data_IF_314792437396
#
_entry.id   IF_314792437396
#
_cell.length_a   1.000
_cell.length_b   1.000
_cell.length_c   1.000
_cell.angle_alpha   90.00
_cell.angle_beta   90.00
_cell.angle_gamma   90.00
#
_symmetry.space_group_name_H-M   'P 1'
#
loop_
_entity.id
_entity.type
_entity.pdbx_description
1 polymer ?
#
# COMPACT_ATOMS: atom_id res chain seq x y z
N UNK A 1 1.87 -2.97 -69.65
CA UNK A 1 1.12 -3.79 -68.70
C UNK A 1 2.54 -3.53 -67.43
N UNK A 2 1.64 -3.17 -66.76
CA UNK A 2 2.22 -2.04 -65.31
C UNK A 2 2.58 -2.92 -64.72
N UNK A 3 4.03 -3.34 -63.79
CA UNK A 3 5.02 -3.97 -63.16
C UNK A 3 3.66 -4.41 -62.00
N UNK A 4 3.35 -5.84 -61.12
CA UNK A 4 2.57 -5.67 -60.12
C UNK A 4 3.39 -4.62 -58.91
N UNK A 5 2.45 -4.21 -58.52
CA UNK A 5 3.28 -3.21 -56.91
C UNK A 5 3.92 -4.33 -55.53
N UNK A 6 5.14 -3.76 -55.27
CA UNK A 6 5.52 -4.63 -54.27
C UNK A 6 5.00 -3.78 -53.01
N UNK A 7 3.44 -4.51 -52.53
CA UNK A 7 3.44 -4.56 -51.15
C UNK A 7 4.08 -4.07 -49.90
N UNK A 8 5.43 -4.73 -50.24
CA UNK A 8 6.14 -4.75 -48.89
C UNK A 8 7.44 -3.45 -49.40
N UNK A 9 7.91 -3.14 -50.31
CA UNK A 9 8.09 -2.00 -50.46
C UNK A 9 7.16 -0.73 -50.19
N UNK A 10 6.58 -0.75 -50.79
CA UNK A 10 5.21 -0.05 -50.21
C UNK A 10 4.80 0.22 -48.61
N UNK A 11 4.45 -0.66 -47.92
CA UNK A 11 5.02 -0.76 -46.68
C UNK A 11 6.10 -0.12 -45.83
N UNK A 12 7.30 -0.56 -46.22
CA UNK A 12 8.23 0.20 -46.01
C UNK A 12 8.42 1.91 -46.01
N UNK A 13 8.12 2.28 -47.40
CA UNK A 13 8.04 3.70 -47.73
C UNK A 13 7.25 4.31 -47.13
N UNK A 14 6.44 3.69 -46.41
CA UNK A 14 4.83 4.73 -45.81
C UNK A 14 5.64 4.54 -43.90
N UNK A 15 6.22 3.49 -43.48
CA UNK A 15 6.88 3.73 -42.05
C UNK A 15 8.27 4.68 -42.59
N UNK A 16 8.95 4.68 -43.14
CA UNK A 16 10.11 5.51 -43.71
C UNK A 16 10.01 7.42 -43.20
N UNK A 17 8.11 7.40 -44.59
CA UNK A 17 8.44 8.53 -44.38
C UNK A 17 6.67 9.13 -43.63
N UNK A 18 6.33 8.24 -42.92
CA UNK A 18 5.27 9.05 -42.31
C UNK A 18 5.20 8.63 -40.49
N UNK A 19 6.05 7.36 -40.21
CA UNK A 19 5.91 6.78 -38.95
C UNK A 19 5.30 6.59 -38.73
N UNK A 20 4.18 5.62 -39.11
CA UNK A 20 3.83 4.51 -39.04
C UNK A 20 3.60 3.20 -38.97
N UNK A 21 3.59 3.06 -38.23
CA UNK A 21 4.22 1.42 -37.79
C UNK A 21 3.78 0.65 -38.73
N UNK A 22 4.16 -0.50 -38.56
CA UNK A 22 4.28 -1.70 -40.12
C UNK A 22 2.30 -2.25 -39.96
N UNK A 23 1.93 -2.01 -38.64
CA UNK A 23 0.48 -2.81 -38.35
C UNK A 23 -0.43 -1.41 -39.03
N UNK A 24 -0.30 -0.76 -38.82
CA UNK A 24 -1.34 0.85 -38.79
C UNK A 24 -1.28 1.20 -40.78
N UNK A 25 -0.53 0.44 -41.47
CA UNK A 25 -0.55 0.57 -42.83
C UNK A 25 -1.39 -0.66 -43.49
N UNK A 26 -2.24 -1.04 -44.03
CA UNK A 26 -3.21 -1.89 -44.61
C UNK A 26 -2.69 -1.85 -46.36
N UNK A 27 -2.12 -2.48 -47.13
CA UNK A 27 -2.10 -2.10 -48.60
C UNK A 27 -2.92 -2.96 -49.39
N UNK A 28 -3.79 -2.84 -50.03
CA UNK A 28 -4.76 -3.35 -51.02
C UNK A 28 -4.28 -3.24 -52.72
N UNK A 29 -3.67 -4.29 -53.40
CA UNK A 29 -3.11 -4.39 -54.46
C UNK A 29 -4.42 -4.11 -55.28
N UNK A 30 -5.10 -3.52 -56.45
CA UNK A 30 -5.98 -4.12 -57.45
C UNK A 30 -5.13 -3.67 -58.64
N UNK A 31 -5.75 -4.57 -59.62
CA UNK A 31 -5.20 -4.70 -61.19
C UNK A 31 -5.22 -3.13 -61.86
N UNK A 32 -6.84 -2.99 -61.45
CA UNK A 32 -7.10 -1.53 -61.96
C UNK A 32 -8.10 -0.57 -60.81
N UNK A 33 -7.61 0.70 -61.02
CA UNK A 33 -8.56 1.77 -60.01
C UNK A 33 -9.99 1.66 -59.69
N UNK A 34 -10.58 1.34 -59.69
CA UNK A 34 -12.05 1.62 -60.14
C UNK A 34 -12.60 3.15 -59.99
N UNK A 35 -13.32 3.68 -61.23
CA UNK A 35 -13.63 5.04 -61.86
C UNK A 35 -15.07 4.91 -61.83
N UNK A 36 -15.70 6.16 -61.86
CA UNK A 36 -17.47 6.28 -61.91
C UNK A 36 -17.04 6.94 -63.69
N UNK A 37 -18.28 6.72 -64.22
CA UNK A 37 -18.52 7.27 -65.36
C UNK A 37 -17.66 9.04 -66.18
N UNK A 38 -17.49 9.17 -65.23
CA UNK A 38 -17.07 10.44 -65.19
C UNK A 38 -15.20 10.29 -65.71
N UNK A 39 -15.35 9.56 -65.28
CA UNK A 39 -13.34 8.89 -65.56
C UNK A 39 -12.59 9.19 -63.93
N UNK A 40 -13.24 9.42 -63.40
CA UNK A 40 -13.00 10.30 -61.58
C UNK A 40 -12.83 9.16 -61.30
N UNK A 41 -12.31 8.62 -59.86
CA UNK A 41 -12.07 7.22 -58.81
C UNK A 41 -13.04 7.24 -58.24
N UNK A 42 -13.44 6.35 -58.40
CA UNK A 42 -14.65 5.37 -57.70
C UNK A 42 -14.08 5.08 -56.22
N UNK A 43 -13.74 6.36 -55.06
CA UNK A 43 -13.08 5.77 -53.87
C UNK A 43 -14.07 5.01 -53.29
N UNK A 44 -15.41 4.91 -53.48
CA UNK A 44 -16.15 4.36 -52.36
C UNK A 44 -16.50 2.48 -53.05
N UNK A 45 -16.15 2.06 -54.06
CA UNK A 45 -15.98 0.86 -54.81
C UNK A 45 -14.40 0.62 -53.85
N UNK A 46 -13.45 1.63 -53.93
CA UNK A 46 -11.81 0.92 -53.40
C UNK A 46 -12.29 1.05 -51.56
N UNK A 47 -13.16 1.84 -51.27
CA UNK A 47 -13.09 1.28 -49.68
C UNK A 47 -14.09 0.35 -49.30
N UNK A 48 -14.91 0.01 -50.21
CA UNK A 48 -15.84 -1.31 -49.93
C UNK A 48 -14.69 -2.50 -50.19
N UNK A 49 -14.15 -2.86 -51.11
CA UNK A 49 -13.16 -3.45 -51.16
C UNK A 49 -12.24 -3.68 -50.06
N UNK A 50 -11.52 -2.65 -49.61
CA UNK A 50 -10.82 -2.76 -48.38
C UNK A 50 -11.25 -3.10 -47.53
N UNK A 51 -12.52 -2.60 -47.15
CA UNK A 51 -13.24 -3.16 -45.89
C UNK A 51 -13.24 -4.99 -45.87
N UNK A 52 -13.80 -5.24 -47.32
CA UNK A 52 -14.05 -6.54 -47.84
C UNK A 52 -13.26 -7.88 -47.48
N UNK A 53 -11.81 -7.18 -47.67
CA UNK A 53 -10.62 -7.75 -47.26
C UNK A 53 -10.10 -7.73 -46.11
N UNK A 54 -10.62 -6.49 -45.18
CA UNK A 54 -10.52 -6.29 -43.56
C UNK A 54 -11.14 -7.21 -43.24
N UNK A 55 -12.58 -7.59 -43.53
CA UNK A 55 -12.92 -8.32 -42.88
C UNK A 55 -12.70 -10.16 -42.87
N UNK A 56 -12.49 -10.21 -43.99
CA UNK A 56 -11.46 -11.84 -44.90
C UNK A 56 -10.86 -12.47 -43.91
N UNK A 57 -9.73 -11.25 -43.38
CA UNK A 57 -8.67 -11.50 -42.61
C UNK A 57 -8.80 -11.63 -41.21
N UNK A 58 -9.67 -10.38 -40.72
CA UNK A 58 -10.59 -10.84 -39.22
C UNK A 58 -11.08 -12.36 -39.52
N UNK A 59 -11.95 -13.09 -40.19
CA UNK A 59 -12.30 -14.19 -39.90
C UNK A 59 -11.35 -15.44 -40.14
N UNK A 60 -9.89 -15.20 -40.59
CA UNK A 60 -8.81 -15.92 -41.15
C UNK A 60 -8.26 -16.02 -39.71
N UNK A 61 -8.21 -15.32 -38.16
CA UNK A 61 -7.73 -15.03 -37.06
C UNK A 61 -5.94 -14.60 -36.92
N UNK A 62 -5.74 -14.08 -38.61
CA UNK A 62 -4.16 -14.31 -38.36
C UNK A 62 -3.60 -13.16 -37.47
N UNK A 63 -4.70 -11.95 -36.84
CA UNK A 63 -4.37 -10.54 -36.12
C UNK A 63 -5.18 -11.01 -34.60
N UNK A 64 -4.37 -10.11 -33.11
CA UNK A 64 -5.13 -10.29 -32.73
C UNK A 64 -5.75 -8.94 -32.68
N UNK A 65 -7.11 -9.19 -32.45
CA UNK A 65 -8.30 -8.11 -32.64
C UNK A 65 -8.05 -6.88 -32.09
N UNK A 66 -8.56 -5.76 -31.80
CA UNK A 66 -8.58 -4.21 -31.17
C UNK A 66 -8.68 -4.46 -29.95
N UNK A 67 -9.00 -5.59 -29.43
CA UNK A 67 -9.05 -5.49 -28.04
C UNK A 67 -8.08 -6.30 -26.98
N UNK A 68 -7.59 -7.19 -27.87
CA UNK A 68 -6.30 -7.24 -28.03
C UNK A 68 -5.01 -6.63 -27.18
N UNK A 69 -4.88 -5.09 -28.38
CA UNK A 69 -3.92 -4.36 -27.87
C UNK A 69 -4.35 -3.35 -27.14
N UNK A 70 -6.05 -3.66 -26.84
CA UNK A 70 -6.16 -2.92 -25.46
C UNK A 70 -5.82 -3.69 -23.98
N UNK A 71 -6.01 -5.25 -23.58
CA UNK A 71 -5.33 -5.88 -23.29
C UNK A 71 -4.18 -6.02 -22.68
N UNK A 72 -3.31 -5.81 -23.79
CA UNK A 72 -2.01 -5.89 -23.52
C UNK A 72 -1.26 -4.78 -22.68
N UNK A 73 -2.07 -3.27 -23.66
CA UNK A 73 -1.39 -2.20 -22.86
C UNK A 73 -2.32 -2.06 -21.25
N UNK A 74 -3.16 -2.57 -21.05
CA UNK A 74 -3.61 -2.59 -20.09
C UNK A 74 -2.77 -3.29 -19.03
N UNK A 75 -2.12 -4.38 -19.11
CA UNK A 75 -0.98 -5.30 -18.83
C UNK A 75 0.13 -4.88 -18.54
N UNK A 76 0.44 -3.90 -19.44
CA UNK A 76 2.04 -3.25 -19.61
C UNK A 76 1.38 -2.00 -18.25
N UNK A 77 0.58 -1.29 -18.38
CA UNK A 77 0.31 -0.70 -17.20
C UNK A 77 0.27 -0.67 -15.94
N UNK A 78 -0.73 -1.80 -15.53
CA UNK A 78 -0.78 -2.66 -14.61
C UNK A 78 0.84 -3.09 -13.97
N UNK A 79 1.77 -3.48 -15.02
CA UNK A 79 2.65 -3.67 -14.25
C UNK A 79 3.96 -2.88 -14.22
N UNK A 80 3.77 -1.41 -14.91
CA UNK A 80 4.75 -0.21 -15.03
C UNK A 80 4.02 0.33 -13.10
N UNK A 81 2.81 0.57 -13.11
CA UNK A 81 2.37 0.82 -11.92
C UNK A 81 2.85 -0.04 -10.58
N UNK A 82 2.96 -1.21 -10.97
CA UNK A 82 3.45 -2.27 -9.86
C UNK A 82 5.25 -2.05 -9.38
N UNK A 83 6.19 -1.80 -10.88
CA UNK A 83 7.44 -1.99 -11.06
C UNK A 83 7.63 -0.39 -10.24
N UNK A 84 6.89 0.58 -10.62
CA UNK A 84 7.46 2.08 -10.36
C UNK A 84 7.24 2.07 -8.49
N UNK A 85 6.16 1.51 -7.91
CA UNK A 85 5.98 1.50 -6.75
C UNK A 85 6.67 1.43 -5.70
N UNK A 86 6.81 -0.28 -6.11
CA UNK A 86 7.77 -1.12 -5.89
C UNK A 86 9.04 -1.62 -5.98
N UNK A 87 9.97 -0.51 -6.63
CA UNK A 87 11.40 -0.13 -7.57
C UNK A 87 11.76 -1.52 -7.80
N UNK A 88 10.95 -2.15 -8.78
CA UNK A 88 11.56 -3.68 -9.44
C UNK A 88 11.03 -3.44 -10.69
N UNK A 89 12.27 -3.90 -11.57
CA UNK A 89 11.99 -4.08 -13.06
C UNK A 89 11.64 -5.51 -13.36
N UNK A 90 11.32 -6.47 -12.63
CA UNK A 90 11.08 -7.62 -12.93
C UNK A 90 9.69 -8.34 -12.63
N UNK A 91 8.57 -7.24 -12.92
CA UNK A 91 7.49 -7.43 -12.77
C UNK A 91 6.75 -8.68 -13.94
N UNK A 92 6.07 -9.87 -13.56
CA UNK A 92 5.81 -10.77 -14.06
C UNK A 92 4.42 -11.00 -14.26
N UNK A 93 3.19 -11.47 -14.89
CA UNK A 93 1.74 -11.47 -14.30
C UNK A 93 1.66 -12.90 -13.48
N UNK A 94 2.07 -13.50 -13.14
CA UNK A 94 2.17 -14.30 -12.36
C UNK A 94 2.48 -14.00 -10.86
N UNK A 95 2.95 -12.65 -10.99
CA UNK A 95 3.41 -12.33 -9.43
C UNK A 95 2.29 -11.58 -8.74
N UNK A 96 1.98 -11.01 -7.90
CA UNK A 96 0.83 -10.54 -6.46
C UNK A 96 1.65 -9.28 -6.20
N UNK A 97 0.87 -8.18 -5.62
CA UNK A 97 1.79 -7.48 -4.65
C UNK A 97 2.14 -7.83 -3.34
N UNK A 98 1.78 -8.61 -3.34
CA UNK A 98 2.69 -9.51 -1.68
C UNK A 98 3.73 -10.60 -2.08
N UNK A 99 3.70 -11.35 -3.16
CA UNK A 99 4.84 -11.82 -3.69
C UNK A 99 6.01 -11.00 -3.93
N UNK A 100 5.42 -9.80 -4.67
CA UNK A 100 6.58 -8.19 -5.16
C UNK A 100 7.36 -7.68 -3.77
N UNK A 101 7.18 -8.15 -2.22
CA UNK A 101 7.44 -7.65 -1.29
C UNK A 101 6.71 -6.12 -0.86
N UNK A 102 5.41 -6.00 -1.51
CA UNK A 102 4.58 -4.95 -1.20
C UNK A 102 3.92 -5.20 0.10
N UNK A 103 3.84 -3.79 0.34
CA UNK A 103 3.62 -3.69 1.97
C UNK A 103 2.62 -2.25 2.80
N UNK A 104 2.38 -2.23 3.67
CA UNK A 104 1.26 -0.95 4.37
C UNK A 104 1.75 0.26 3.65
N UNK A 105 2.67 0.39 3.17
CA UNK A 105 3.40 1.94 2.98
C UNK A 105 2.96 2.39 1.11
N UNK A 106 3.70 1.41 0.52
CA UNK A 106 3.07 0.95 -0.58
C UNK A 106 1.01 0.57 -0.78
N UNK A 107 0.71 -0.11 -0.19
CA UNK A 107 -0.38 -0.79 -1.05
C UNK A 107 -1.69 0.13 -1.10
N UNK A 108 -1.82 1.50 -0.11
CA UNK A 108 -2.66 2.12 -0.56
C UNK A 108 -2.34 3.72 -1.69
N UNK A 109 -0.94 3.80 -1.89
CA UNK A 109 -0.67 4.18 -3.05
C UNK A 109 -0.64 3.42 -4.40
N UNK A 110 -0.35 2.14 -4.48
CA UNK A 110 -0.60 1.12 -5.51
C UNK A 110 -2.13 0.96 -5.58
N UNK A 111 -2.81 0.89 -4.57
CA UNK A 111 -4.39 0.52 -5.22
C UNK A 111 -4.96 1.99 -5.52
N UNK A 112 -4.50 3.03 -5.29
CA UNK A 112 -5.21 4.27 -5.81
C UNK A 112 -4.83 4.36 -7.54
N UNK A 113 -3.47 3.98 -7.50
CA UNK A 113 -2.87 4.31 -9.15
C UNK A 113 -3.35 3.36 -9.66
N UNK A 114 -3.84 1.52 -9.20
CA UNK A 114 -4.09 0.43 -9.83
C UNK A 114 -5.82 0.53 -10.30
N UNK A 115 -6.42 1.35 -9.36
CA UNK A 115 -7.66 1.66 -9.69
C UNK A 115 -7.95 2.98 -10.53
N UNK A 116 -7.19 3.81 -10.87
CA UNK A 116 -6.96 4.73 -11.48
C UNK A 116 -6.67 4.32 -12.85
N UNK A 117 -5.95 3.29 -13.23
CA UNK A 117 -6.16 2.16 -14.14
C UNK A 117 -6.90 1.12 -15.17
N UNK A 118 -7.46 0.55 -13.73
CA UNK A 118 -8.75 -0.51 -13.94
C UNK A 118 -9.96 -0.42 -13.93
N UNK A 119 -10.35 1.08 -13.32
CA UNK A 119 -11.17 1.94 -13.05
C UNK A 119 -12.11 1.50 -11.51
N UNK A 120 -12.33 0.00 -11.49
CA UNK A 120 -12.65 -0.80 -9.88
C UNK A 120 -11.48 -1.93 -10.05
N UNK A 121 -11.05 -1.67 -8.77
CA UNK A 121 -10.35 -2.57 -7.86
C UNK A 121 -10.94 -3.93 -7.10
N UNK A 122 -10.60 -5.00 -7.91
CA UNK A 122 -11.13 -6.32 -7.30
C UNK A 122 -10.94 -6.47 -5.51
N UNK A 123 -11.45 -6.82 -4.83
CA UNK A 123 -11.18 -6.78 -3.35
C UNK A 123 -10.52 -7.94 -3.27
N UNK A 124 -9.17 -7.94 -2.64
CA UNK A 124 -8.75 -9.00 -2.12
C UNK A 124 -6.98 -8.99 -3.47
N UNK A 125 -7.28 -7.74 -4.36
CA UNK A 125 -6.36 -7.75 -5.16
C UNK A 125 -4.97 -8.01 -4.78
N UNK A 126 -4.26 -7.94 -3.90
CA UNK A 126 -2.98 -7.86 -3.09
C UNK A 126 -2.69 -9.39 -3.17
N UNK A 127 -3.51 -10.45 -3.17
CA UNK A 127 -2.73 -11.76 -3.64
C UNK A 127 -3.61 -11.99 -5.02
N UNK A 128 -3.91 -11.61 -5.61
CA UNK A 128 -4.48 -11.91 -7.03
C UNK A 128 -3.09 -11.85 -8.41
N UNK A 129 -3.05 -12.83 -8.60
CA UNK A 129 -1.80 -12.10 -9.69
C UNK A 129 -2.35 -11.96 -11.24
N UNK A 130 -1.06 -10.74 -11.50
CA UNK A 130 -1.53 -9.80 -12.24
C UNK A 130 -1.99 -10.15 -13.46
N UNK A 131 -2.00 -11.25 -13.95
CA UNK A 131 -2.58 -11.70 -15.32
C UNK A 131 -4.65 -12.06 -15.20
N UNK A 132 -4.24 -12.11 -13.49
CA UNK A 132 -6.06 -12.37 -13.69
C UNK A 132 -6.88 -11.22 -13.12
N UNK A 133 -6.12 -10.34 -12.44
CA UNK A 133 -6.48 -8.32 -11.98
C UNK A 133 -6.83 -8.05 -13.61
N UNK A 134 -5.91 -8.09 -14.75
CA UNK A 134 -6.41 -7.67 -15.82
C UNK A 134 -7.37 -8.84 -16.75
N UNK A 135 -6.80 -10.01 -16.57
CA UNK A 135 -8.39 -10.36 -17.11
C UNK A 135 -9.86 -10.14 -16.62
N UNK A 136 -10.01 -10.40 -15.27
CA UNK A 136 -11.63 -9.54 -14.48
C UNK A 136 -11.56 -8.02 -14.78
N UNK A 137 -10.60 -7.22 -15.02
CA UNK A 137 -11.04 -5.99 -15.47
C UNK A 137 -11.43 -5.96 -17.19
N UNK A 138 -11.01 -6.97 -18.20
CA UNK A 138 -11.39 -7.34 -19.33
C UNK A 138 -12.65 -7.76 -19.39
N UNK A 139 -13.24 -8.81 -18.52
CA UNK A 139 -14.59 -9.15 -18.53
C UNK A 139 -15.46 -8.08 -18.24
N UNK A 140 -15.37 -7.77 -17.23
CA UNK A 140 -16.10 -5.93 -16.99
C UNK A 140 -16.25 -4.66 -17.50
N UNK A 141 -15.22 -4.65 -18.62
CA UNK A 141 -15.19 -3.65 -19.25
C UNK A 141 -15.65 -3.56 -20.58
N UNK A 142 -16.75 -5.01 -20.89
CA UNK A 142 -17.55 -5.13 -22.17
C UNK A 142 -18.81 -4.71 -21.59
N UNK A 143 -19.02 -4.10 -20.37
CA UNK A 143 -20.21 -3.86 -19.90
C UNK A 143 -20.10 -2.70 -19.59
N UNK A 144 -20.71 -1.37 -20.73
CA UNK A 144 -20.72 -0.05 -20.56
C UNK A 144 -21.52 0.90 -20.15
N UNK A 145 -22.45 0.28 -18.71
CA UNK A 145 -23.34 0.39 -18.49
C UNK A 145 -23.04 0.24 -17.06
N UNK A 146 -22.03 0.44 -16.16
CA UNK A 146 -22.08 -0.05 -14.90
C UNK A 146 -22.65 1.55 -14.18
N UNK A 147 -23.03 2.06 -13.64
CA UNK A 147 -23.80 3.61 -13.32
C UNK A 147 -22.56 3.71 -12.19
N UNK A 148 -22.35 4.63 -12.19
CA UNK A 148 -21.42 5.42 -11.52
C UNK A 148 -21.56 6.15 -9.72
N UNK A 149 -21.21 4.71 -9.68
CA UNK A 149 -21.97 4.56 -7.91
C UNK A 149 -20.88 5.94 -7.55
N UNK A 150 -21.57 6.50 -6.19
CA UNK A 150 -21.04 7.58 -5.82
C UNK A 150 -20.30 7.25 -4.27
N UNK A 151 -20.26 5.64 -4.04
CA UNK A 151 -20.24 5.56 -3.08
C UNK A 151 -18.25 4.80 -3.71
N UNK A 152 -17.37 4.43 -3.06
CA UNK A 152 -16.13 3.92 -3.55
C UNK A 152 -16.15 3.07 -2.08
N UNK A 153 -15.63 1.76 -2.47
CA UNK A 153 -15.12 0.73 -1.07
C UNK A 153 -13.86 0.77 -0.63
N UNK A 154 -14.18 1.32 0.30
CA UNK A 154 -13.20 1.53 1.20
C UNK A 154 -12.46 0.50 2.23
N UNK A 155 -11.15 -0.47 2.17
CA UNK A 155 -10.80 -1.20 2.95
C UNK A 155 -10.71 -0.38 4.33
N UNK A 156 -11.64 -0.87 5.66
CA UNK A 156 -11.35 -0.62 7.11
C UNK A 156 -10.61 -0.13 7.68
N UNK A 157 -8.92 -1.33 7.30
CA UNK A 157 -7.70 -0.82 7.89
C UNK A 157 -7.50 0.82 7.29
N UNK A 158 -7.36 1.09 6.05
CA UNK A 158 -7.46 2.28 5.38
C UNK A 158 -7.83 3.60 6.10
N UNK A 159 -9.42 3.36 6.25
CA UNK A 159 -10.23 4.57 6.91
C UNK A 159 -9.62 4.81 8.22
N UNK A 160 -9.59 3.14 9.31
CA UNK A 160 -9.03 3.67 10.88
C UNK A 160 -7.80 4.06 10.56
N UNK A 161 -6.52 3.79 9.33
CA UNK A 161 -5.58 4.61 10.15
C UNK A 161 -5.73 5.99 9.71
N UNK A 162 -6.45 6.33 8.92
CA UNK A 162 -6.90 7.90 8.96
C UNK A 162 -7.37 8.62 9.90
N UNK A 163 -8.55 7.60 10.30
CA UNK A 163 -9.22 8.25 11.09
C UNK A 163 -8.39 8.63 12.30
N UNK A 164 -7.53 7.63 12.98
CA UNK A 164 -6.36 7.58 13.72
C UNK A 164 -5.48 8.67 13.93
N UNK A 165 -4.77 8.49 12.76
CA UNK A 165 -3.96 9.67 12.28
C UNK A 165 -4.61 11.17 12.72
N UNK A 166 -5.43 11.67 11.98
CA UNK A 166 -6.24 12.66 12.30
C UNK A 166 -7.04 12.96 13.82
N UNK A 167 -7.14 11.51 14.38
CA UNK A 167 -7.18 11.97 15.79
C UNK A 167 -6.37 11.98 16.82
N UNK A 168 -5.03 11.22 16.49
CA UNK A 168 -4.05 11.94 17.37
C UNK A 168 -3.42 13.36 16.98
N UNK A 169 -3.56 13.51 15.77
CA UNK A 169 -2.83 15.27 15.20
C UNK A 169 -3.57 16.08 16.41
N UNK A 170 -5.45 16.05 16.42
CA UNK A 170 -6.12 16.80 16.71
C UNK A 170 -6.17 16.83 17.98
N UNK A 171 -5.72 15.39 18.64
CA UNK A 171 -5.53 15.48 20.16
C UNK A 171 -4.57 16.17 20.89
N UNK A 172 -3.34 15.97 20.29
CA UNK A 172 -2.40 16.57 20.32
C UNK A 172 -2.17 18.66 20.19
N UNK A 173 -3.04 18.62 19.13
CA UNK A 173 -3.12 20.55 18.87
C UNK A 173 -4.13 20.97 19.39
N UNK A 174 -4.75 20.44 20.76
CA UNK A 174 -5.58 20.82 21.63
C UNK A 174 -7.25 21.19 20.72
N UNK A 175 -7.71 20.27 19.56
CA UNK A 175 -8.69 20.51 18.93
C UNK A 175 -10.20 20.37 19.17
N UNK A 176 -9.60 18.54 19.62
CA UNK A 176 -10.68 17.78 20.64
C UNK A 176 -9.74 16.74 21.13
N UNK A 177 -10.26 16.29 22.51
CA UNK A 177 -9.72 14.95 22.97
C UNK A 177 -10.06 13.41 22.81
N UNK A 178 -9.34 13.31 21.88
CA UNK A 178 -10.04 11.38 21.50
C UNK A 178 -8.82 10.56 21.34
N UNK A 179 -8.41 9.83 22.60
CA UNK A 179 -6.98 9.12 22.74
C UNK A 179 -7.07 8.27 22.08
N UNK A 180 -6.13 7.49 22.31
CA UNK A 180 -6.60 5.69 21.92
C UNK A 180 -5.74 5.08 20.55
N UNK A 181 -6.04 6.43 19.29
CA UNK A 181 -5.28 6.07 17.90
C UNK A 181 -4.47 5.53 17.87
N UNK A 182 -3.28 5.57 18.24
CA UNK A 182 -1.82 4.96 18.15
C UNK A 182 -2.20 3.46 18.43
N UNK A 183 -2.93 3.02 19.57
CA UNK A 183 -3.10 1.74 19.99
C UNK A 183 -3.63 1.38 18.96
N UNK A 184 -4.84 1.43 18.78
CA UNK A 184 -5.72 1.27 16.74
C UNK A 184 -4.57 1.07 15.81
N UNK A 185 -4.20 2.22 15.71
CA UNK A 185 -2.84 1.90 14.76
C UNK A 185 -1.84 0.75 14.83
N UNK A 186 -1.68 0.07 15.85
CA UNK A 186 -0.67 -0.98 16.73
C UNK A 186 -1.29 -2.31 16.21
N UNK A 187 -2.48 -2.35 16.53
CA UNK A 187 -3.91 -3.47 16.42
C UNK A 187 -3.51 -3.67 14.74
N UNK A 188 -3.65 -2.21 13.73
CA UNK A 188 -3.54 -2.17 12.78
C UNK A 188 -2.52 -2.81 12.12
N UNK A 189 -1.33 -2.58 12.09
CA UNK A 189 0.55 -2.91 11.93
C UNK A 189 0.31 -4.38 12.35
N UNK A 190 -0.07 -5.26 13.20
CA UNK A 190 0.01 -6.30 13.52
C UNK A 190 -0.95 -7.14 12.85
N UNK A 191 -2.49 -6.73 12.08
CA UNK A 191 -3.24 -6.89 10.55
C UNK A 191 -2.13 -6.75 9.80
N UNK A 192 -1.37 -6.00 9.41
CA UNK A 192 -0.88 -5.98 7.95
C UNK A 192 0.20 -6.74 8.04
N UNK A 193 1.18 -6.96 9.21
CA UNK A 193 2.21 -8.16 9.24
C UNK A 193 1.66 -9.37 9.15
N UNK A 194 0.33 -10.05 9.57
CA UNK A 194 -0.06 -10.87 8.80
C UNK A 194 -0.51 -11.24 7.52
N UNK A 195 -1.04 -9.95 7.00
CA UNK A 195 -1.34 -10.31 5.62
C UNK A 195 -0.39 -9.43 4.65
N UNK A 196 0.63 -8.84 4.90
CA UNK A 196 1.68 -8.56 3.76
C UNK A 196 2.94 -9.10 3.71
N UNK A 197 3.21 -9.72 5.11
CA UNK A 197 4.55 -10.40 5.27
C UNK A 197 4.31 -11.91 5.51
N UNK A 198 3.11 -12.38 6.04
CA UNK A 198 3.11 -13.82 5.93
C UNK A 198 2.43 -15.16 5.12
N UNK A 199 3.11 -14.82 3.68
CA UNK A 199 2.60 -15.44 2.70
C UNK A 199 3.28 -16.67 2.71
N UNK A 200 3.08 -17.19 1.07
CA UNK A 200 3.50 -18.16 0.42
C UNK A 200 5.09 -18.56 0.28
N UNK A 201 5.33 -17.16 0.17
CA UNK A 201 6.80 -16.97 -0.59
C UNK A 201 7.95 -17.59 0.56
N UNK A 202 8.76 -18.70 -0.14
CA UNK A 202 10.35 -19.09 0.70
C UNK A 202 10.51 -18.04 1.72
N UNK A 203 10.93 -18.59 2.98
CA UNK A 203 11.47 -17.89 4.24
C UNK A 203 12.58 -16.85 3.66
N UNK A 204 13.48 -17.47 3.11
CA UNK A 204 14.49 -16.01 3.02
C UNK A 204 14.34 -14.97 2.08
N UNK A 205 13.07 -15.01 1.51
CA UNK A 205 12.81 -14.00 0.70
C UNK A 205 11.55 -13.17 1.68
N UNK A 206 11.06 -13.86 2.51
CA UNK A 206 9.51 -13.68 3.47
C UNK A 206 10.75 -12.63 4.29
N UNK A 207 11.61 -12.92 4.71
CA UNK A 207 12.94 -12.07 5.86
C UNK A 207 13.55 -11.07 5.22
N UNK A 208 13.79 -11.12 3.91
CA UNK A 208 14.15 -10.12 3.29
C UNK A 208 12.84 -8.65 2.57
N UNK A 209 11.68 -9.68 2.55
CA UNK A 209 10.46 -8.64 2.49
C UNK A 209 10.57 -8.06 3.70
N UNK A 210 10.30 -8.94 4.74
CA UNK A 210 9.95 -7.72 5.95
C UNK A 210 11.08 -6.91 6.33
N UNK A 211 12.64 -6.92 6.06
CA UNK A 211 13.59 -6.19 6.77
C UNK A 211 13.68 -4.93 5.81
N UNK A 212 13.38 -5.08 4.46
CA UNK A 212 12.86 -3.89 3.27
C UNK A 212 12.04 -3.40 3.85
N UNK A 213 10.49 -3.59 4.77
CA UNK A 213 9.84 -2.80 4.97
C UNK A 213 10.19 -2.14 6.51
N UNK A 214 11.05 -2.95 7.21
CA UNK A 214 11.17 -2.34 8.39
C UNK A 214 12.03 -1.21 8.08
N UNK A 215 12.72 -1.32 7.01
CA UNK A 215 13.87 -0.15 6.90
C UNK A 215 13.09 1.04 6.09
N UNK A 216 12.38 0.79 5.01
CA UNK A 216 11.06 1.90 5.01
C UNK A 216 10.59 2.63 5.82
N UNK A 217 10.09 2.01 6.67
CA UNK A 217 10.10 2.69 8.64
C UNK A 217 11.07 3.36 9.43
N UNK A 218 12.21 2.91 9.62
CA UNK A 218 13.28 3.08 10.38
C UNK A 218 13.67 4.59 9.65
N UNK A 219 14.06 3.61 8.38
CA UNK A 219 15.23 4.92 8.11
C UNK A 219 14.86 6.00 8.08
N UNK A 220 13.34 6.69 7.01
CA UNK A 220 13.04 7.84 7.40
C UNK A 220 12.83 8.41 8.38
N UNK A 221 12.29 7.56 9.68
CA UNK A 221 12.38 8.09 10.65
C UNK A 221 13.43 8.13 11.34
N UNK A 222 14.15 7.68 11.35
CA UNK A 222 16.04 7.98 12.25
C UNK A 222 16.72 9.19 11.40
N UNK A 223 16.52 9.27 10.09
CA UNK A 223 16.81 10.89 9.28
C UNK A 223 16.09 11.72 9.80
N UNK A 224 14.26 11.70 9.99
CA UNK A 224 13.68 12.52 10.67
C UNK A 224 14.78 12.94 12.19
N UNK A 225 14.60 11.77 12.93
CA UNK A 225 14.83 11.91 14.61
C UNK A 225 15.94 13.00 14.30
N UNK A 226 17.28 12.71 13.72
CA UNK A 226 18.34 12.81 13.71
C UNK A 226 18.50 14.65 13.25
N UNK A 227 17.35 15.00 12.16
CA UNK A 227 17.21 16.39 12.00
C UNK A 227 16.70 17.10 12.75
N UNK A 228 15.18 16.41 13.62
CA UNK A 228 15.08 17.00 14.53
C UNK A 228 16.20 17.34 16.14
N UNK A 229 17.14 16.69 15.97
CA UNK A 229 17.81 16.37 16.93
C UNK A 229 18.62 17.59 17.22
N UNK A 230 18.96 18.13 15.83
CA UNK A 230 19.43 19.99 15.57
C UNK A 230 19.01 20.65 16.53
N UNK A 231 17.52 20.58 16.18
CA UNK A 231 16.93 22.30 16.94
C UNK A 231 16.23 21.37 18.57
N UNK A 232 16.37 20.35 18.72
CA UNK A 232 15.07 19.93 19.63
C UNK A 232 16.78 19.12 20.52
N UNK A 233 17.44 20.06 21.86
CA UNK A 233 18.55 19.63 22.08
C UNK A 233 18.31 18.25 23.32
N UNK A 234 17.00 18.19 23.89
CA UNK A 234 16.70 16.74 24.34
C UNK A 234 16.40 15.70 23.85
N UNK A 235 16.61 15.75 22.36
CA UNK A 235 15.98 14.72 21.21
C UNK A 235 17.79 13.89 21.38
N UNK A 236 17.76 12.63 22.40
CA UNK A 236 19.25 12.36 22.43
C UNK A 236 19.43 11.48 20.69
N UNK A 237 20.67 10.44 21.19
CA UNK A 237 21.04 8.90 19.69
C UNK A 237 20.39 8.38 20.37
N UNK A 238 19.41 8.29 21.31
CA UNK A 238 18.63 6.92 21.89
C UNK A 238 17.55 7.04 21.19
N UNK A 239 16.63 8.41 21.05
CA UNK A 239 15.58 8.58 19.76
C UNK A 239 15.76 8.24 18.24
N UNK A 240 17.06 8.82 18.05
CA UNK A 240 17.33 8.59 16.96
C UNK A 240 17.71 7.53 16.41
N UNK A 241 18.39 6.72 17.26
CA UNK A 241 18.29 4.94 16.85
C UNK A 241 17.17 4.16 17.58
N UNK A 242 16.00 5.01 17.44
CA UNK A 242 14.41 3.99 17.99
C UNK A 242 14.80 3.26 19.25
N UNK A 243 15.76 3.64 20.08
CA UNK A 243 16.45 2.91 21.41
C UNK A 243 16.10 3.43 22.87
N UNK A 244 14.87 4.57 22.87
CA UNK A 244 14.50 5.61 24.14
C UNK A 244 13.92 4.78 24.77
N UNK A 245 12.92 3.92 24.30
CA UNK A 245 11.73 2.96 25.03
C UNK A 245 12.71 2.06 26.07
N UNK A 246 13.93 1.42 25.27
CA UNK A 246 14.68 0.02 25.96
C UNK A 246 15.54 0.82 26.80
N UNK A 247 16.63 2.11 26.47
CA UNK A 247 17.65 2.45 27.15
C UNK A 247 17.32 3.53 27.62
N UNK A 248 16.18 4.52 27.44
CA UNK A 248 15.78 5.79 28.17
C UNK A 248 14.98 6.16 29.46
N UNK A 249 14.63 7.17 29.92
CA UNK A 249 14.12 7.04 31.66
C UNK A 249 12.88 6.36 31.20
N UNK A 250 12.32 5.13 32.66
CA UNK A 250 11.48 5.04 32.17
C UNK A 250 10.00 5.59 32.35
N UNK A 251 9.81 6.68 33.19
CA UNK A 251 8.87 7.55 33.17
C UNK A 251 8.77 8.01 31.70
N UNK A 252 7.72 8.34 31.53
CA UNK A 252 6.94 9.32 30.50
C UNK A 252 8.10 11.01 30.34
N UNK A 253 9.14 11.13 29.78
CA UNK A 253 9.63 12.13 29.76
C UNK A 253 9.62 13.03 28.16
N UNK A 254 9.03 14.27 27.83
CA UNK A 254 8.77 15.14 26.89
C UNK A 254 10.02 15.95 26.71
N UNK A 255 10.69 15.54 25.33
CA UNK A 255 10.31 15.67 23.97
C UNK A 255 10.80 14.02 23.75
N UNK A 256 11.67 13.03 24.92
CA UNK A 256 11.96 11.90 24.42
C UNK A 256 10.73 11.02 23.92
N UNK A 257 9.74 11.09 24.60
CA UNK A 257 8.24 9.90 24.32
C UNK A 257 7.83 10.17 23.29
N UNK A 258 7.93 11.73 22.66
CA UNK A 258 7.10 11.86 21.40
C UNK A 258 6.86 10.64 20.39
N UNK A 259 7.83 9.83 20.13
CA UNK A 259 8.05 9.05 18.67
C UNK A 259 7.97 7.54 19.99
N UNK A 260 7.76 7.09 20.67
CA UNK A 260 7.31 5.94 21.30
C UNK A 260 6.69 5.12 20.24
N UNK A 261 5.82 5.15 19.56
CA UNK A 261 4.81 4.62 18.28
C UNK A 261 5.62 3.88 17.58
N UNK A 262 6.64 4.62 17.03
CA UNK A 262 7.15 4.35 15.83
C UNK A 262 8.62 3.49 16.30
N UNK A 263 8.74 3.89 17.16
CA UNK A 263 10.05 2.65 18.11
C UNK A 263 9.39 1.11 18.62
N UNK A 264 8.13 1.40 18.80
CA UNK A 264 7.53 -0.01 19.65
C UNK A 264 7.35 -0.69 18.19
N UNK A 265 7.03 -0.07 17.22
CA UNK A 265 6.74 -0.75 15.76
C UNK A 265 8.06 -1.20 15.14
N UNK A 266 8.92 -0.43 15.21
CA UNK A 266 10.24 -1.37 14.49
C UNK A 266 10.68 -2.16 15.16
N UNK A 267 10.83 -2.17 16.49
CA UNK A 267 11.13 -2.89 17.54
C UNK A 267 10.63 -4.50 17.50
N UNK A 268 9.18 -4.83 17.39
CA UNK A 268 8.44 -5.51 16.97
C UNK A 268 8.65 -6.06 16.17
N UNK A 269 8.80 -4.59 15.15
CA UNK A 269 8.90 -6.39 13.36
C UNK A 269 10.16 -6.53 13.39
N UNK A 270 11.54 -5.42 14.00
CA UNK A 270 13.11 -6.59 14.52
C UNK A 270 13.10 -7.54 14.39
N UNK A 271 12.54 -7.87 15.84
CA UNK A 271 12.37 -8.87 16.76
C UNK A 271 11.60 -10.34 15.94
N UNK A 272 10.33 -10.16 15.35
CA UNK A 272 9.47 -10.67 14.53
C UNK A 272 10.23 -11.12 13.37
N UNK A 273 11.28 -10.50 12.78
CA UNK A 273 12.16 -10.44 11.67
C UNK A 273 13.12 -11.63 12.04
N UNK A 274 13.96 -11.66 13.15
CA UNK A 274 14.99 -12.43 13.83
C UNK A 274 14.09 -13.64 14.11
N UNK A 275 13.04 -14.03 14.64
CA UNK A 275 12.54 -15.05 14.93
C UNK A 275 11.96 -15.73 13.54
N UNK A 276 11.55 -15.34 12.72
CA UNK A 276 10.90 -15.68 11.31
C UNK A 276 12.09 -16.01 10.49
N UNK A 277 13.19 -15.57 10.80
CA UNK A 277 14.45 -16.07 10.12
C UNK A 277 15.10 -17.67 10.84
N UNK A 278 14.14 -18.17 12.25
CA UNK A 278 14.72 -19.20 12.51
C UNK A 278 13.46 -20.19 11.52
N UNK A 279 14.52 -21.69 11.11
CA UNK A 279 13.53 -22.06 10.24
C UNK A 279 11.74 -23.19 11.12
N UNK A 280 12.60 -23.20 12.61
CA UNK A 280 11.80 -23.92 13.38
C UNK A 280 10.07 -23.06 13.51
N UNK A 281 10.69 -21.42 13.90
CA UNK A 281 9.35 -20.01 13.81
C UNK A 281 8.70 -20.47 12.79
N UNK A 282 9.14 -20.13 11.74
CA UNK A 282 8.42 -20.30 9.88
C UNK A 282 7.45 -21.44 10.11
N UNK A 283 8.06 -22.57 10.22
CA UNK A 283 7.55 -23.89 10.32
C UNK A 283 6.27 -23.40 11.19
N UNK A 284 6.43 -23.05 12.82
CA UNK A 284 5.46 -23.48 13.67
C UNK A 284 4.24 -22.38 12.91
N UNK A 285 4.86 -20.86 12.64
CA UNK A 285 3.66 -19.80 12.29
C UNK A 285 2.79 -20.79 10.78
N UNK A 286 3.45 -21.12 10.01
CA UNK A 286 2.69 -21.89 8.72
C UNK A 286 1.28 -22.94 9.08
N UNK A 287 2.62 -23.98 10.49
CA UNK A 287 1.28 -25.29 10.96
C UNK A 287 0.23 -24.40 11.66
N UNK A 288 0.30 -22.93 12.48
CA UNK A 288 -0.51 -22.47 13.91
C UNK A 288 -0.65 -21.49 13.32
N UNK A 289 -0.97 -20.55 11.96
CA UNK A 289 -1.08 -19.52 11.62
C UNK A 289 -2.55 -18.65 12.29
N UNK A 290 -3.19 -18.80 13.14
CA UNK A 290 -4.28 -18.48 13.85
C UNK A 290 -3.62 -18.45 15.07
N UNK A 291 -3.32 -19.33 15.69
CA UNK A 291 -3.23 -20.05 17.36
C UNK A 291 -2.04 -18.98 17.80
N UNK A 292 -0.96 -19.44 16.69
CA UNK A 292 0.70 -18.93 16.96
C UNK A 292 0.62 -17.30 17.81
N UNK A 293 -0.21 -16.25 16.92
CA UNK A 293 -0.54 -15.01 16.98
C UNK A 293 -1.59 -14.65 18.40
N UNK A 294 -2.81 -15.40 18.33
CA UNK A 294 -3.67 -15.71 19.37
C UNK A 294 -3.02 -16.08 20.65
N UNK A 295 -1.85 -17.15 20.86
CA UNK A 295 -1.40 -17.43 21.90
C UNK A 295 -0.37 -16.60 22.26
N UNK A 296 0.09 -15.86 21.50
CA UNK A 296 1.12 -14.60 21.96
C UNK A 296 0.63 -13.39 22.37
N UNK A 297 -0.61 -13.20 21.67
CA UNK A 297 -1.60 -12.60 22.47
C UNK A 297 -2.25 -12.43 23.70
N UNK A 298 -2.16 -13.64 23.95
CA UNK A 298 -2.77 -13.75 25.65
C UNK A 298 -1.38 -14.42 26.61
N UNK A 299 -0.43 -14.40 26.15
CA UNK A 299 1.02 -14.44 26.83
C UNK A 299 1.38 -12.89 27.17
N UNK A 300 1.14 -12.21 25.82
CA UNK A 300 1.62 -10.45 26.32
C UNK A 300 0.60 -9.74 27.26
N UNK A 301 -1.01 -10.50 27.51
CA UNK A 301 -1.44 -10.42 28.50
C UNK A 301 -1.10 -10.57 29.80
N UNK A 302 -0.81 -11.53 30.12
CA UNK A 302 0.50 -11.65 31.41
C UNK A 302 0.81 -10.33 32.29
N UNK A 303 1.68 -9.72 31.08
CA UNK A 303 2.35 -8.47 30.98
C UNK A 303 1.44 -7.28 31.56
N UNK A 304 0.43 -6.99 31.01
CA UNK A 304 -1.20 -6.42 31.58
C UNK A 304 -1.62 -6.72 33.24
N UNK A 305 -1.79 -8.32 33.10
CA UNK A 305 -2.21 -7.80 34.94
C UNK A 305 -1.53 -8.57 35.79
N UNK A 306 -0.12 -7.67 35.76
CA UNK A 306 1.27 -7.78 36.55
C UNK A 306 1.49 -9.36 37.23
N UNK A 307 0.90 -10.47 36.31
CA UNK A 307 1.23 -11.79 36.56
C UNK A 307 2.59 -12.13 36.06
N UNK A 308 3.18 -11.11 34.90
CA UNK A 308 4.49 -11.26 34.96
C UNK A 308 4.83 -9.81 35.24
N UNK A 309 5.50 -9.49 35.94
CA UNK A 309 6.03 -8.27 36.05
C UNK A 309 6.95 -7.57 35.75
N UNK A 310 6.91 -6.58 34.72
CA UNK A 310 8.38 -5.86 34.12
C UNK A 310 9.22 -4.50 35.36
N UNK A 311 9.88 -4.23 34.68
CA UNK A 311 10.20 -3.18 35.61
C UNK A 311 9.61 -2.17 35.48
N UNK A 312 9.04 -1.93 36.75
CA UNK A 312 8.18 -0.30 37.30
C UNK A 312 8.44 0.55 35.99
N UNK A 313 7.10 1.19 35.59
CA UNK A 313 7.67 2.52 34.93
C UNK A 313 6.37 2.74 34.21
N UNK A 314 6.08 3.50 32.69
CA UNK A 314 5.78 3.77 31.60
C UNK A 314 4.95 2.61 31.01
N UNK A 315 3.69 2.23 31.28
CA UNK A 315 3.51 0.76 30.54
C UNK A 315 2.65 1.10 29.34
N UNK A 316 2.25 1.95 29.40
CA UNK A 316 1.23 2.24 27.82
C UNK A 316 2.25 2.59 26.58
N UNK A 317 3.11 3.22 27.14
CA UNK A 317 3.93 3.68 25.54
C UNK A 317 5.15 2.42 25.92
N UNK A 318 4.94 1.13 26.11
CA UNK A 318 6.02 0.38 25.85
C UNK A 318 5.84 -0.83 25.24
N UNK A 319 6.66 -1.95 24.34
CA UNK A 319 6.64 -2.18 23.21
C UNK A 319 6.37 -3.77 24.21
N UNK A 320 7.18 -4.25 25.02
CA UNK A 320 6.61 -5.43 26.07
C UNK A 320 5.09 -5.33 26.98
N UNK A 321 4.43 -4.43 26.64
CA UNK A 321 3.27 -4.22 27.36
C UNK A 321 2.15 -4.28 26.17
N UNK A 322 2.20 -3.28 25.50
CA UNK A 322 1.19 -3.31 24.04
C UNK A 322 1.22 -4.11 23.07
N UNK A 323 2.26 -5.05 22.96
CA UNK A 323 2.95 -6.34 22.27
C UNK A 323 1.31 -7.20 21.69
N UNK A 324 0.68 -7.15 22.73
CA UNK A 324 -0.72 -7.82 22.68
C UNK A 324 -1.59 -7.68 21.89
N UNK A 325 -1.65 -6.33 21.41
CA UNK A 325 -2.87 -5.16 20.43
C UNK A 325 -2.05 -5.63 19.21
N UNK A 326 -0.72 -5.78 19.02
CA UNK A 326 -0.17 -5.80 17.60
C UNK A 326 -0.61 -7.53 17.29
N UNK A 327 -0.02 -8.31 18.44
CA UNK A 327 -0.34 -9.87 18.13
C UNK A 327 -2.05 -10.29 17.94
N UNK A 328 -3.34 -9.62 18.17
CA UNK A 328 -4.12 -9.49 18.17
C UNK A 328 -5.35 -9.02 17.01
N UNK A 329 -4.20 -8.04 16.51
CA UNK A 329 -4.31 -7.38 14.77
C UNK A 329 -4.07 -8.53 14.01
N UNK A 330 -2.46 -8.91 14.31
CA UNK A 330 -2.46 -10.45 13.56
C UNK A 330 -2.76 -11.38 13.54
N UNK A 331 -3.60 -11.74 14.52
CA UNK A 331 -4.57 -13.17 15.09
C UNK A 331 -5.59 -12.54 13.97
N UNK A 332 -6.46 -11.76 14.04
CA UNK A 332 -7.81 -10.88 12.98
C UNK A 332 -7.53 -11.38 11.86
N UNK A 333 -5.97 -10.77 11.47
CA UNK A 333 -6.31 -11.08 9.56
C UNK A 333 -6.29 -12.86 9.52
N UNK A 334 -5.93 -13.64 10.37
CA UNK A 334 -5.63 -15.23 10.16
C UNK A 334 -7.64 -15.62 10.75
N UNK A 335 -7.91 -14.99 11.33
CA UNK A 335 -9.51 -15.45 11.70
C UNK A 335 -10.42 -15.84 10.39
N UNK A 336 -9.81 -16.72 9.77
CA UNK A 336 -11.19 -17.23 8.85
C UNK A 336 -12.17 -17.61 9.10
N UNK A 337 -12.37 -17.83 10.33
CA UNK A 337 -13.94 -18.87 10.89
C UNK A 337 -14.48 -17.57 11.86
N UNK A 338 -16.16 -17.92 12.11
CA UNK A 338 -16.30 -17.17 12.42
C UNK A 338 -16.18 -17.09 14.51
N UNK A 339 -15.68 -18.33 14.84
CA UNK A 339 -15.12 -18.74 15.98
C UNK A 339 -14.15 -17.90 16.37
N UNK A 340 -12.97 -18.17 15.39
CA UNK A 340 -11.75 -17.16 15.85
C UNK A 340 -12.24 -15.58 15.93
N UNK A 341 -13.19 -15.27 14.75
CA UNK A 341 -13.28 -13.58 15.25
C UNK A 341 -14.29 -13.61 16.38
N UNK A 342 -14.80 -14.41 16.98
CA UNK A 342 -15.64 -14.17 18.66
C UNK A 342 -14.18 -14.40 19.65
N UNK A 343 -13.42 -15.16 19.25
CA UNK A 343 -12.59 -15.61 20.45
C UNK A 343 -11.94 -13.89 19.98
N UNK A 344 -11.51 -13.74 19.72
CA UNK A 344 -10.75 -12.34 19.27
C UNK A 344 -11.22 -11.21 20.02
N UNK A 345 -12.33 -11.03 19.47
CA UNK A 345 -13.33 -9.97 20.29
C UNK A 345 -13.41 -9.92 21.42
N UNK A 346 -13.72 -11.29 22.08
CA UNK A 346 -14.16 -11.62 23.06
C UNK A 346 -13.07 -11.05 24.20
N UNK A 347 -11.25 -11.75 23.64
CA UNK A 347 -10.32 -10.68 24.26
C UNK A 347 -9.97 -9.38 23.85
N UNK A 348 -10.18 -9.19 23.20
CA UNK A 348 -10.46 -7.19 22.68
C UNK A 348 -10.96 -6.89 24.08
N UNK A 349 -12.43 -7.52 23.91
CA UNK A 349 -13.30 -6.83 25.00
C UNK A 349 -13.17 -7.39 26.31
N UNK A 350 -12.72 -7.87 26.41
CA UNK A 350 -12.31 -8.38 28.15
C UNK A 350 -10.93 -7.75 28.69
N UNK A 351 -10.02 -7.70 27.91
CA UNK A 351 -8.75 -7.19 27.84
C UNK A 351 -8.25 -5.47 27.96
N UNK A 352 -9.17 -4.78 27.68
CA UNK A 352 -9.50 -3.39 27.68
C UNK A 352 -9.93 -2.50 28.93
N UNK A 353 -10.80 -2.87 29.43
CA UNK A 353 -11.09 -2.45 30.65
C UNK A 353 -10.32 -2.38 31.90
N UNK A 354 -9.71 -0.98 32.49
CA UNK A 354 -8.87 -0.43 33.55
C UNK A 354 -7.63 -0.41 32.91
N UNK A 355 -7.24 -0.46 31.55
CA UNK A 355 -6.17 -0.20 31.13
C UNK A 355 -5.33 0.76 30.96
N UNK A 356 -6.73 2.10 30.94
CA UNK A 356 -6.31 3.21 30.10
C UNK A 356 -6.30 3.78 31.90
N UNK A 357 -6.89 3.95 32.76
CA UNK A 357 -7.93 4.17 33.54
C UNK A 357 -9.28 5.63 32.62
N UNK A 358 -9.06 5.16 31.35
CA UNK A 358 -10.38 6.22 30.39
C UNK A 358 -11.00 5.43 29.89
N UNK A 359 -12.08 5.45 29.84
CA UNK A 359 -13.44 4.69 29.40
C UNK A 359 -13.72 5.19 28.14
N UNK A 360 -13.17 6.25 27.56
CA UNK A 360 -13.33 6.91 26.37
C UNK A 360 -12.41 5.82 25.34
N UNK A 361 -11.06 6.00 25.56
CA UNK A 361 -9.92 5.69 25.37
C UNK A 361 -10.05 4.09 25.09
N UNK A 362 -10.42 3.68 25.82
CA UNK A 362 -10.74 2.01 25.90
C UNK A 362 -11.56 1.90 24.61
N UNK A 363 -13.28 2.84 25.12
CA UNK A 363 -13.89 2.00 24.16
C UNK A 363 -13.77 2.30 22.26
N UNK A 364 -12.91 4.02 22.17
CA UNK A 364 -12.03 3.76 21.02
C UNK A 364 -10.81 2.59 20.59
N UNK A 365 -10.78 2.22 21.40
CA UNK A 365 -9.51 1.18 21.04
C UNK A 365 -10.34 -0.25 20.95
N UNK A 366 -11.24 -0.41 21.39
CA UNK A 366 -12.17 -1.41 21.39
C UNK A 366 -13.16 -1.22 20.12
N UNK A 367 -13.68 -0.50 19.85
CA UNK A 367 -14.36 -0.13 18.90
C UNK A 367 -13.43 -0.27 17.79
N UNK A 368 -12.65 0.27 17.26
CA UNK A 368 -11.37 0.32 16.35
C UNK A 368 -10.69 -1.09 16.08
N UNK A 369 -10.64 -1.88 17.17
CA UNK A 369 -10.70 -3.61 16.81
C UNK A 369 -11.37 -3.97 16.30
N UNK A 370 -12.77 -3.95 16.89
CA UNK A 370 -14.05 -4.49 16.41
C UNK A 370 -14.33 -4.23 14.92
N UNK A 371 -14.43 -2.92 14.56
CA UNK A 371 -14.50 -2.92 13.67
C UNK A 371 -13.24 -3.49 12.61
N UNK A 372 -11.95 -3.37 12.67
CA UNK A 372 -10.66 -4.47 11.94
C UNK A 372 -11.62 -5.60 11.81
N UNK A 373 -12.05 -6.40 13.04
CA UNK A 373 -12.30 -7.66 12.44
C UNK A 373 -13.13 -8.15 12.04
N UNK A 374 -14.57 -7.22 11.71
CA UNK A 374 -16.31 -7.58 11.69
C UNK A 374 -16.29 -7.33 10.41
N UNK A 375 -15.33 -5.61 9.73
CA UNK A 375 -15.95 -4.98 8.84
C UNK A 375 -14.71 -5.49 7.71
N UNK A 376 -14.34 -6.37 6.71
CA UNK A 376 -13.45 -6.41 5.41
C UNK A 376 -12.99 -5.15 4.77
N UNK A 377 -14.40 -3.64 4.48
CA UNK A 377 -14.43 -2.94 4.03
C UNK A 377 -15.96 -2.29 4.48
N UNK A 378 -15.90 -0.98 3.97
CA UNK A 378 -16.69 0.08 4.06
C UNK A 378 -17.09 0.82 2.98
N UNK A 379 -18.36 1.45 2.40
CA UNK A 379 -18.82 2.09 0.86
C UNK A 379 -18.74 3.32 1.60
N UNK A 380 -17.66 4.29 1.47
CA UNK A 380 -17.91 5.73 1.60
C UNK A 380 -18.12 6.63 0.19
N UNK A 381 -18.41 7.80 0.29
CA UNK A 381 -18.10 8.81 -0.55
C UNK A 381 -16.68 8.57 -1.73
N UNK A 382 -16.83 8.92 -2.72
CA UNK A 382 -15.49 9.07 -3.25
C UNK A 382 -14.24 10.11 -2.36
N UNK A 383 -14.38 11.35 -2.49
CA UNK A 383 -13.90 12.08 -1.73
C UNK A 383 -13.63 11.98 -0.33
N UNK A 384 -14.14 11.37 0.34
CA UNK A 384 -13.32 10.51 1.88
C UNK A 384 -12.73 9.44 1.54
N UNK A 385 -13.21 8.44 0.23
CA UNK A 385 -12.35 7.68 0.02
C UNK A 385 -10.66 8.19 -0.52
N UNK A 386 -10.81 9.53 -0.98
CA UNK A 386 -9.36 9.87 -1.51
C UNK A 386 -8.66 10.80 -0.40
N UNK A 387 -9.57 11.40 0.51
CA UNK A 387 -9.05 11.72 1.47
C UNK A 387 -8.30 11.05 2.64
N UNK A 388 -9.07 9.68 2.45
CA UNK A 388 -8.39 8.77 3.71
C UNK A 388 -7.26 8.21 3.19
N UNK A 389 -7.45 7.36 1.93
CA UNK A 389 -6.16 6.95 0.90
C UNK A 389 -4.78 8.24 0.96
N UNK A 390 -5.14 9.78 1.18
CA UNK A 390 -4.06 10.35 0.76
C UNK A 390 -3.52 10.02 2.63
N UNK A 391 -4.09 10.43 3.79
CA UNK A 391 -4.08 10.25 5.53
C UNK A 391 -3.34 8.83 5.49
N UNK A 392 -4.09 7.79 5.08
CA UNK A 392 -3.49 7.04 5.11
C UNK A 392 -2.02 6.14 4.90
N UNK A 393 -1.74 6.82 3.07
CA UNK A 393 -0.32 7.12 2.85
C UNK A 393 0.72 8.04 3.99
N UNK A 394 0.16 8.85 3.93
CA UNK A 394 1.00 9.87 4.65
C UNK A 394 1.23 9.58 6.23
N UNK A 395 0.75 8.68 6.76
CA UNK A 395 0.36 8.72 8.30
C UNK A 395 2.00 8.66 8.96
N UNK A 396 2.62 7.90 8.38
CA UNK A 396 3.85 7.97 9.17
C UNK A 396 4.82 8.80 9.00
N UNK A 397 4.64 9.92 8.28
CA UNK A 397 5.62 11.24 7.75
C UNK A 397 4.34 12.35 8.83
N UNK A 398 2.61 12.53 8.53
CA UNK A 398 2.35 13.04 9.39
C UNK A 398 2.76 13.07 11.03
N UNK A 399 2.53 11.46 11.83
CA UNK A 399 3.04 11.36 12.88
C UNK A 399 4.45 12.02 13.42
N UNK A 400 5.04 11.94 12.33
CA UNK A 400 6.75 12.38 12.71
C UNK A 400 6.93 14.00 12.47
N UNK A 401 5.97 14.42 11.44
CA UNK A 401 5.92 15.81 11.51
C UNK A 401 5.43 17.33 12.54
N UNK A 402 4.19 16.46 12.70
CA UNK A 402 3.23 16.74 13.60
C UNK A 402 3.57 17.78 15.22
N UNK A 403 4.54 16.97 15.66
CA UNK A 403 5.59 17.41 16.62
C UNK A 403 6.05 19.06 16.63
N UNK A 404 6.77 18.92 15.23
CA UNK A 404 7.39 20.77 14.88
C UNK A 404 6.44 21.25 14.11
N UNK A 405 5.13 20.81 14.16
CA UNK A 405 4.10 22.51 13.58
C UNK A 405 2.97 22.73 14.63
N UNK A 406 2.41 21.73 15.51
CA UNK A 406 1.66 22.08 16.16
C UNK A 406 1.55 22.94 17.44
N UNK A 407 2.68 22.61 18.54
CA UNK A 407 2.75 23.18 19.70
C UNK A 407 3.14 24.99 19.73
N UNK A 408 3.59 25.29 18.19
CA UNK A 408 3.60 27.04 17.93
C UNK A 408 2.13 27.60 18.38
N UNK A 409 1.43 27.02 17.87
CA UNK A 409 -0.31 27.30 17.15
C UNK A 409 -1.76 26.38 18.57
N UNK A 410 -1.15 25.94 18.74
CA UNK A 410 -2.17 24.62 19.58
C UNK A 410 -3.24 25.69 20.84
N UNK A 411 -2.76 26.35 21.40
CA UNK A 411 -3.21 27.24 22.15
C UNK A 411 -4.24 28.68 21.83
N UNK A 412 -3.41 29.26 20.89
CA UNK A 412 -4.22 30.19 20.02
C UNK A 412 -5.21 29.61 18.69
N UNK A 413 -5.06 28.92 18.27
CA UNK A 413 -5.52 28.43 16.59
C UNK A 413 -5.35 26.93 16.38
N UNK A 414 -6.08 26.08 17.48
CA UNK A 414 -6.07 24.22 17.39
C UNK A 414 -6.35 24.05 16.16
N UNK A 415 -7.39 24.59 15.28
CA UNK A 415 -7.82 24.40 13.86
C UNK A 415 -6.82 24.30 13.22
N UNK A 416 -5.82 25.33 13.21
CA UNK A 416 -4.71 25.92 12.10
C UNK A 416 -3.51 24.86 12.78
N UNK A 417 -3.16 24.76 13.40
CA UNK A 417 -2.44 23.76 14.05
C UNK A 417 -2.48 22.26 13.62
N UNK A 418 -3.83 21.82 13.79
CA UNK A 418 -3.99 20.87 13.34
C UNK A 418 -3.92 20.63 11.97
N UNK A 419 -4.53 21.61 10.86
CA UNK A 419 -4.59 21.88 9.58
C UNK A 419 -3.16 21.55 9.12
N UNK A 420 -2.32 22.76 9.50
CA UNK A 420 -0.84 22.54 9.27
C UNK A 420 -0.14 21.73 9.18
N UNK A 421 -0.37 20.44 10.47
CA UNK A 421 0.36 19.31 10.94
C UNK A 421 -0.01 18.35 9.93
N UNK A 422 -0.90 18.26 9.77
CA UNK A 422 -1.88 17.39 8.76
C UNK A 422 -1.12 17.82 6.65
N UNK A 423 -1.10 18.74 6.79
CA UNK A 423 -0.70 19.40 5.56
C UNK A 423 1.04 19.21 5.54
N UNK A 424 1.68 20.30 6.36
CA UNK A 424 3.17 19.60 6.64
C UNK A 424 3.75 17.96 6.16
N UNK A 425 3.25 17.23 6.89
CA UNK A 425 3.13 15.78 6.81
C UNK A 425 2.93 14.83 5.52
N UNK A 426 1.80 15.41 5.13
CA UNK A 426 1.65 15.52 3.21
C UNK A 426 2.59 15.39 2.30
N UNK A 427 2.81 17.00 2.57
CA UNK A 427 4.45 17.82 1.74
C UNK A 427 5.50 16.58 2.28
N UNK A 428 6.18 16.50 3.32
CA UNK A 428 6.77 15.41 3.94
C UNK A 428 6.72 14.16 2.73
N UNK A 429 5.54 13.65 2.98
CA UNK A 429 5.72 12.13 2.29
C UNK A 429 5.49 12.57 0.88
N UNK A 430 5.32 13.37 0.04
CA UNK A 430 5.68 13.69 -1.14
C UNK A 430 6.75 13.70 -1.54
N UNK A 431 7.35 14.93 -0.86
CA UNK A 431 8.87 14.98 -1.20
C UNK A 431 9.39 13.60 -0.82
N UNK A 432 9.56 13.08 -0.23
CA UNK A 432 10.25 11.51 0.31
C UNK A 432 10.07 10.82 -0.54
N UNK A 433 8.98 10.54 -1.08
CA UNK A 433 8.18 9.56 -2.04
C UNK A 433 8.79 9.53 -3.74
N UNK A 434 8.86 11.10 -4.19
CA UNK A 434 9.39 11.54 -5.17
C UNK A 434 10.99 11.45 -5.17
N UNK A 435 11.36 11.24 -4.11
CA UNK A 435 12.91 10.96 -3.67
C UNK A 435 13.32 9.92 -3.91
N UNK A 436 12.67 9.37 -3.36
CA UNK A 436 13.42 7.98 -2.77
C UNK A 436 13.91 7.00 -4.42
N UNK A 437 12.90 7.18 -5.74
CA UNK A 437 13.24 6.25 -6.70
C UNK A 437 14.34 7.14 -7.41
N UNK A 438 14.96 8.07 -7.02
CA UNK A 438 16.60 9.08 -7.34
C UNK A 438 17.59 8.50 -6.71
N UNK A 439 17.24 8.31 -5.42
CA UNK A 439 17.90 8.10 -4.46
C UNK A 439 18.13 6.73 -4.63
N UNK A 440 17.22 5.49 -4.93
CA UNK A 440 17.41 3.88 -5.08
C UNK A 440 18.50 3.78 -6.45
N UNK A 441 18.21 4.80 -7.17
CA UNK A 441 19.41 4.92 -8.67
C UNK A 441 20.61 5.11 -8.52
N UNK A 442 20.67 6.36 -7.94
CA UNK A 442 22.11 6.79 -7.46
C UNK A 442 22.72 5.57 -6.59
N UNK A 443 22.40 4.99 -5.71
CA UNK A 443 23.18 3.82 -4.95
C UNK A 443 23.25 2.86 -5.80
N UNK A 444 22.36 2.17 -6.54
CA UNK A 444 22.52 1.46 -7.81
C UNK A 444 23.81 1.74 -8.74
N UNK A 445 23.44 2.60 -9.16
CA UNK A 445 24.61 3.24 -9.74
C UNK A 445 25.58 2.87 -9.52
N UNK A 446 26.14 3.69 -8.27
CA UNK A 446 27.37 3.56 -7.77
C UNK A 446 27.66 1.86 -7.62
N UNK A 447 26.86 0.79 -6.92
CA UNK A 447 27.29 -0.48 -6.57
C UNK A 447 27.40 -0.85 -8.55
N UNK A 448 27.57 -0.72 -9.45
CA UNK A 448 27.94 -1.01 -11.05
C UNK A 448 28.93 -0.81 -11.02
N UNK A 449 29.42 0.48 -10.19
CA UNK A 449 30.68 0.95 -10.58
C UNK A 449 32.27 0.53 -9.60
N UNK A 450 31.15 -0.13 -9.22
CA UNK A 450 32.74 -0.78 -8.12
C UNK A 450 32.97 -2.12 -8.23
N UNK A 451 32.83 -2.75 -9.23
CA UNK A 451 32.64 -4.16 -9.60
C UNK A 451 33.62 -4.25 -11.10
N UNK A 452 34.36 -2.96 -11.78
CA UNK A 452 35.06 -2.98 -12.99
C UNK A 452 36.55 -2.76 -12.67
#
# INVERSE_FOLDING_TARGET
SAKPADTAALTRLAQEHFGLPPRAVDVLGLDEIPRLPSGKTDYRSVEARARERTTARDAAGDRPGPGAAVADRLAVDVRTVLADVLGRGDVTDQDTFVSLGGDSLSYVETSLRLEAVLGRLPVGWHVTPIGALTAAARTDGTDTRAPRTRGRTLETNVLLRALAIVAIVGSHANLFVLLGGAHVLLGIAGFNFGRFHLTSVPRQERVRHLATSVSRVAVPSMLWLAAVAVTTRDIGWRNVLLLNGLLGPRSWTEPQGWYWFVEVLVLTLLVLTALLAVPWVDRLERRWSFWLPFGLALAGLLTRYDVVQLLPGDDIHRAGVVFWLFALGWATVKATTRRHRVLVSSVVVASLPGFFDDPVREAVVVAGMLLLVWLRAVQVPTWSARAAGVFASASLYIYLAHWQIYPHLEDRYPLAATLLSLAGGIVLWQVVSRATPYVERALSGRAGRGTT
#
